data_IF_301640515526
#
_entry.id   IF_301640515526
#
_cell.length_a   1.000
_cell.length_b   1.000
_cell.length_c   1.000
_cell.angle_alpha   90.00
_cell.angle_beta   90.00
_cell.angle_gamma   90.00
#
_symmetry.space_group_name_H-M   'P 1'
#
loop_
_entity.id
_entity.type
_entity.pdbx_description
1 polymer ?
#
# COMPACT_ATOMS: atom_id res chain seq x y z
N UNK A 1 -33.72 5.96 6.61
CA UNK A 1 -31.60 6.12 7.01
C UNK A 1 -31.29 7.38 6.23
N UNK A 2 -30.50 7.91 6.54
CA UNK A 2 -29.78 9.37 6.40
C UNK A 2 -28.82 9.28 5.22
N UNK A 3 -28.90 9.74 4.43
CA UNK A 3 -28.23 9.88 2.97
C UNK A 3 -26.84 10.51 3.06
N UNK A 4 -26.63 11.23 4.35
CA UNK A 4 -24.96 11.38 4.91
C UNK A 4 -24.72 10.47 5.53
N UNK A 5 -25.11 9.64 5.82
CA UNK A 5 -24.70 7.96 6.95
C UNK A 5 -24.79 7.19 5.70
N UNK A 6 -25.33 6.84 4.68
CA UNK A 6 -25.21 5.93 3.57
C UNK A 6 -23.94 6.44 2.49
N UNK A 7 -24.09 7.42 2.40
CA UNK A 7 -22.70 8.50 2.29
C UNK A 7 -21.29 8.49 3.06
N UNK A 8 -21.35 8.27 4.54
CA UNK A 8 -19.95 7.96 5.19
C UNK A 8 -19.70 6.47 5.00
N UNK A 9 -20.68 5.26 5.07
CA UNK A 9 -20.19 4.01 5.02
C UNK A 9 -19.44 3.67 3.59
N UNK A 10 -20.14 4.40 2.48
CA UNK A 10 -19.76 4.07 1.19
C UNK A 10 -18.18 4.89 1.48
N UNK A 11 -18.09 5.92 1.56
CA UNK A 11 -16.80 6.41 1.78
C UNK A 11 -15.76 5.61 2.77
N UNK A 12 -15.89 5.08 3.65
CA UNK A 12 -15.34 3.96 4.36
C UNK A 12 -15.18 3.11 3.52
N UNK A 13 -15.81 2.57 2.84
CA UNK A 13 -15.74 0.94 2.00
C UNK A 13 -14.64 1.72 1.09
N UNK A 14 -14.61 2.57 0.13
CA UNK A 14 -13.72 3.25 -0.79
C UNK A 14 -12.17 3.57 -0.25
N UNK A 15 -12.65 4.07 0.75
CA UNK A 15 -10.89 3.87 1.50
C UNK A 15 -10.84 2.87 1.73
N UNK A 16 -11.27 1.69 2.51
CA UNK A 16 -10.95 0.43 2.84
C UNK A 16 -10.40 -0.49 1.34
N UNK A 17 -11.17 -0.02 0.35
CA UNK A 17 -10.95 -0.66 -1.12
C UNK A 17 -9.43 -0.09 -1.62
N UNK A 18 -9.61 1.19 -1.36
CA UNK A 18 -8.56 2.08 -1.99
C UNK A 18 -7.06 1.37 -1.00
N UNK A 19 -7.07 1.17 0.01
CA UNK A 19 -6.27 0.92 1.14
C UNK A 19 -5.62 -0.54 0.72
N UNK A 20 -6.38 -1.65 0.09
CA UNK A 20 -5.35 -2.79 -0.40
C UNK A 20 -4.94 -2.40 -2.08
N UNK A 21 -5.88 -1.55 -2.60
CA UNK A 21 -5.25 -1.30 -3.81
C UNK A 21 -3.62 -0.75 -3.88
N UNK A 22 -4.07 0.41 -2.90
CA UNK A 22 -2.36 0.92 -2.94
C UNK A 22 -1.16 -0.05 -2.11
N UNK A 23 -1.59 -0.79 -1.45
CA UNK A 23 -0.30 -1.96 -0.91
C UNK A 23 -0.18 -2.76 -1.91
N UNK A 24 -0.98 -3.34 -2.76
CA UNK A 24 -0.44 -4.33 -3.84
C UNK A 24 0.16 -3.60 -4.93
N UNK A 25 -0.34 -2.30 -5.09
CA UNK A 25 0.85 -1.63 -6.31
C UNK A 25 1.99 -1.50 -5.50
N UNK A 26 1.88 -1.09 -4.18
CA UNK A 26 3.77 -0.37 -3.48
C UNK A 26 4.27 -1.84 -3.61
N UNK A 27 3.60 -3.39 -3.23
CA UNK A 27 4.48 -4.21 -3.53
C UNK A 27 4.59 -4.42 -4.48
N UNK A 28 3.89 -4.17 -5.65
CA UNK A 28 4.42 -4.75 -6.97
C UNK A 28 5.67 -3.98 -7.67
N UNK A 29 5.51 -2.46 -7.10
CA UNK A 29 6.51 -1.42 -7.43
C UNK A 29 8.02 -1.98 -6.64
N UNK A 30 7.69 -2.22 -5.60
CA UNK A 30 9.05 -2.71 -4.89
C UNK A 30 9.84 -3.77 -5.54
N UNK A 31 9.09 -5.08 -5.63
CA UNK A 31 9.25 -6.14 -6.14
C UNK A 31 9.97 -6.38 -7.50
N UNK A 32 9.41 -4.95 -8.43
CA UNK A 32 10.15 -4.73 -9.25
C UNK A 32 11.15 -4.12 -9.61
N UNK A 33 11.51 -3.66 -8.34
CA UNK A 33 12.59 -2.63 -8.35
C UNK A 33 13.57 -3.51 -7.36
N UNK A 34 13.23 -4.36 -6.79
CA UNK A 34 13.75 -5.47 -6.03
C UNK A 34 14.31 -6.64 -6.79
N UNK A 35 13.75 -7.38 -7.41
CA UNK A 35 14.27 -8.16 -8.23
C UNK A 35 15.10 -8.05 -9.33
N UNK A 36 14.68 -6.90 -9.95
CA UNK A 36 15.64 -6.13 -11.36
C UNK A 36 16.73 -5.80 -10.81
N UNK A 37 16.79 -5.03 -9.67
CA UNK A 37 18.46 -4.94 -9.22
C UNK A 37 19.38 -6.33 -9.03
N UNK A 38 18.41 -7.15 -8.11
CA UNK A 38 19.02 -8.48 -7.65
C UNK A 38 19.16 -9.23 -9.08
N UNK A 39 18.78 -9.45 -10.08
CA UNK A 39 18.57 -10.12 -11.56
C UNK A 39 20.13 -9.47 -12.12
N UNK A 40 20.11 -8.24 -11.98
CA UNK A 40 21.46 -7.53 -12.61
C UNK A 40 22.62 -7.37 -11.54
N UNK A 41 22.51 -7.67 -10.46
CA UNK A 41 23.86 -7.94 -9.33
C UNK A 41 24.57 -9.55 -9.85
N UNK A 42 23.54 -10.72 -9.79
CA UNK A 42 23.56 -11.80 -10.24
C UNK A 42 23.93 -12.41 -11.55
N UNK A 43 24.21 -11.81 -12.67
CA UNK A 43 24.71 -11.57 -13.86
C UNK A 43 26.19 -10.91 -13.84
N UNK A 44 26.37 -9.83 -13.21
CA UNK A 44 27.40 -9.27 -13.19
C UNK A 44 28.19 -10.26 -12.17
N UNK A 45 27.74 -11.42 -11.41
CA UNK A 45 29.14 -12.38 -10.65
C UNK A 45 28.97 -11.79 -9.24
N UNK A 46 28.28 -10.54 -8.70
CA UNK A 46 27.86 -10.31 -7.50
C UNK A 46 27.26 -11.24 -6.67
N UNK A 47 27.34 -12.10 -5.73
CA UNK A 47 26.63 -13.39 -5.22
C UNK A 47 25.51 -12.23 -4.14
N UNK A 48 26.18 -10.58 -3.54
CA UNK A 48 25.16 -9.72 -2.45
C UNK A 48 24.63 -9.34 -3.13
N UNK A 49 23.48 -9.42 -2.20
CA UNK A 49 22.28 -8.40 -2.53
C UNK A 49 22.90 -6.68 -2.23
N UNK A 50 22.60 -5.98 -3.58
CA UNK A 50 22.94 -4.22 -3.42
C UNK A 50 22.12 -3.94 -2.70
N UNK A 51 22.37 -2.56 -1.82
CA UNK A 51 21.77 -1.64 -1.00
C UNK A 51 20.41 -1.32 -1.50
N UNK A 52 20.85 -0.62 -3.08
CA UNK A 52 19.93 -0.18 -3.63
C UNK A 52 18.92 -0.65 -4.09
N UNK A 53 19.11 -2.13 -3.94
CA UNK A 53 17.80 -3.06 -4.19
C UNK A 53 16.14 -2.64 -3.19
N UNK A 54 17.23 -2.31 -2.06
CA UNK A 54 16.03 -1.85 -0.74
C UNK A 54 15.97 -0.49 -0.28
N UNK A 55 17.23 0.19 -0.69
CA UNK A 55 17.19 1.40 -0.65
C UNK A 55 16.87 2.45 -2.12
N UNK A 56 16.71 1.97 -3.05
CA UNK A 56 16.83 2.74 -4.71
C UNK A 56 15.24 3.39 -4.64
N UNK A 57 15.05 4.24 -5.19
CA UNK A 57 13.97 5.36 -5.37
C UNK A 57 12.88 3.98 -5.85
N UNK A 58 12.74 3.43 -6.60
CA UNK A 58 11.83 2.60 -6.82
C UNK A 58 11.43 1.32 -5.40
N UNK A 59 12.19 0.96 -4.85
CA UNK A 59 11.78 0.29 -3.18
C UNK A 59 10.76 1.70 -2.60
N UNK A 60 11.80 2.75 -1.92
CA UNK A 60 11.29 3.41 -1.05
C UNK A 60 9.98 3.97 -1.71
N UNK A 61 9.20 3.89 -2.76
CA UNK A 61 7.96 4.18 -3.65
C UNK A 61 7.09 3.26 -3.67
N UNK A 62 7.92 1.99 -3.08
CA UNK A 62 7.16 0.96 -3.17
C UNK A 62 6.51 0.73 -1.38
N UNK A 63 7.46 1.16 -0.42
CA UNK A 63 7.18 1.07 0.47
C UNK A 63 6.06 1.99 1.52
N UNK A 64 6.43 3.53 0.70
CA UNK A 64 5.61 4.27 0.70
C UNK A 64 3.90 4.00 0.63
N UNK A 65 3.93 3.95 -0.52
CA UNK A 65 2.39 3.69 -1.10
C UNK A 65 1.93 2.47 -0.08
N UNK A 66 2.92 1.28 0.31
CA UNK A 66 2.21 0.29 1.55
C UNK A 66 1.94 1.21 2.86
N UNK A 67 2.88 1.90 2.90
CA UNK A 67 2.68 2.91 4.11
C UNK A 67 1.24 3.82 4.25
N UNK A 68 0.73 4.10 2.94
CA UNK A 68 0.05 5.22 3.13
C UNK A 68 -1.37 4.34 2.75
N UNK A 69 -1.33 2.76 2.15
CA UNK A 69 -2.06 2.05 2.70
C UNK A 69 -2.53 1.13 3.85
N UNK A 70 -1.70 1.18 4.72
CA UNK A 70 -2.03 0.85 5.75
C UNK A 70 -2.46 2.02 6.95
N UNK A 71 -1.93 3.30 6.52
CA UNK A 71 -2.63 4.94 7.17
C UNK A 71 -4.07 5.04 6.17
N UNK A 72 -4.39 4.84 5.35
CA UNK A 72 -5.85 4.60 4.91
C UNK A 72 -6.33 3.91 5.37
N UNK A 73 -6.24 2.03 5.86
CA UNK A 73 -6.61 1.26 6.87
C UNK A 73 -7.53 1.83 8.10
N UNK A 74 -6.14 2.43 9.00
CA UNK A 74 -6.35 2.93 10.10
C UNK A 74 -7.09 3.99 10.29
N UNK A 75 -7.32 4.40 9.08
CA UNK A 75 -7.89 6.03 8.88
C UNK A 75 -9.85 4.96 8.72
N UNK A 76 -9.73 4.41 8.04
CA UNK A 76 -11.09 3.31 7.65
C UNK A 76 -11.69 2.89 8.88
N UNK A 77 -11.05 2.08 9.39
CA UNK A 77 -11.21 1.45 10.97
C UNK A 77 -11.49 2.44 12.02
N UNK A 78 -10.72 3.76 12.36
CA UNK A 78 -11.42 4.80 13.31
C UNK A 78 -12.34 5.33 12.87
N UNK A 79 -12.92 5.65 11.41
CA UNK A 79 -14.05 6.05 11.11
C UNK A 79 -15.34 5.26 11.29
N UNK A 80 -15.34 4.12 10.85
CA UNK A 80 -16.29 3.30 11.31
C UNK A 80 -16.28 2.76 12.48
N UNK A 81 -15.63 3.01 13.40
CA UNK A 81 -15.99 2.85 14.57
C UNK A 81 -16.71 4.01 15.45
N UNK A 82 -16.85 5.25 14.83
CA UNK A 82 -17.49 6.64 15.22
C UNK A 82 -18.46 6.79 14.49
N UNK A 83 -19.25 5.32 13.58
CA UNK A 83 -20.50 5.46 12.54
C UNK A 83 -21.79 4.98 13.54
N UNK A 84 -22.92 5.34 13.39
CA UNK A 84 -23.83 4.02 13.59
C UNK A 84 -23.80 3.06 12.67
N UNK A 85 -24.19 1.81 13.06
CA UNK A 85 -24.76 0.67 12.74
C UNK A 85 -25.31 0.81 11.25
N UNK A 86 -24.83 0.39 10.29
CA UNK A 86 -26.01 0.55 8.42
C UNK A 86 -27.20 -0.50 8.81
N UNK A 87 -28.41 -0.26 9.60
CA UNK A 87 -29.18 -0.89 9.64
C UNK A 87 -30.01 -1.86 8.37
#
# INVERSE_FOLDING_TARGET
MSIVLDLAWDFVGLIRYGSLAAVLVGIVIFGRHFVGINARAAQTGRGDIPDESWRGAGAINGFKLIGLGFAMLLVSLFVSALLPPRL
#
